data_IF_474332376360
#
_entry.id   IF_474332376360
#
_cell.length_a   1.000
_cell.length_b   1.000
_cell.length_c   1.000
_cell.angle_alpha   90.00
_cell.angle_beta   90.00
_cell.angle_gamma   90.00
#
_symmetry.space_group_name_H-M   'P 1'
#
loop_
_entity.id
_entity.type
_entity.pdbx_description
1 polymer ?
#
# COMPACT_ATOMS: atom_id res chain seq x y z
N UNK A 1 -33.21 4.72 9.04
CA UNK A 1 -31.85 4.62 9.74
C UNK A 1 -31.02 5.15 8.80
N UNK A 2 -30.38 6.69 8.74
CA UNK A 2 -29.72 7.65 7.67
C UNK A 2 -28.36 6.83 7.36
N UNK A 3 -28.80 6.69 6.06
CA UNK A 3 -27.13 5.85 5.88
C UNK A 3 -25.92 6.99 6.04
N UNK A 4 -25.53 7.60 6.76
CA UNK A 4 -24.39 8.35 7.20
C UNK A 4 -23.07 8.25 5.96
N UNK A 5 -22.82 8.95 5.18
CA UNK A 5 -21.76 9.14 4.32
C UNK A 5 -20.66 9.25 5.13
N UNK A 6 -20.01 7.99 5.12
CA UNK A 6 -18.46 8.29 5.68
C UNK A 6 -18.01 9.12 4.87
N UNK A 7 -18.12 10.30 5.89
CA UNK A 7 -17.13 11.19 5.11
C UNK A 7 -15.38 10.52 5.00
N UNK A 8 -14.68 11.20 4.08
CA UNK A 8 -13.48 10.42 3.93
C UNK A 8 -12.67 11.12 5.03
N UNK A 9 -12.57 9.39 6.09
CA UNK A 9 -11.69 9.52 7.51
C UNK A 9 -10.46 9.40 6.28
N UNK A 10 -9.57 10.20 7.12
CA UNK A 10 -8.18 10.11 6.44
C UNK A 10 -7.51 8.38 7.18
N UNK A 11 -7.01 8.08 6.02
CA UNK A 11 -7.07 6.44 6.73
C UNK A 11 -5.70 6.82 7.76
N UNK A 12 -5.90 5.48 8.85
CA UNK A 12 -4.98 5.93 10.42
C UNK A 12 -3.71 5.61 9.89
N UNK A 13 -2.63 6.60 10.57
CA UNK A 13 -0.91 5.94 10.21
C UNK A 13 -0.95 5.32 11.70
N UNK A 14 0.33 4.45 11.86
CA UNK A 14 1.36 4.33 10.46
C UNK A 14 0.70 2.90 9.66
N UNK A 15 0.85 3.44 8.86
CA UNK A 15 0.50 2.08 7.61
C UNK A 15 1.29 0.56 7.72
N UNK A 16 0.64 -0.64 7.62
CA UNK A 16 1.97 -1.48 7.87
C UNK A 16 1.72 -2.65 6.35
N UNK A 17 2.55 -3.27 6.06
CA UNK A 17 2.26 -4.39 5.30
C UNK A 17 2.17 -5.44 5.89
N UNK A 18 1.39 -6.53 5.19
CA UNK A 18 1.09 -8.06 5.78
C UNK A 18 1.06 -8.85 4.45
N UNK A 19 1.95 -9.60 4.69
CA UNK A 19 2.55 -10.72 3.99
C UNK A 19 1.70 -12.20 3.76
N UNK A 20 0.90 -12.01 2.22
CA UNK A 20 -0.45 -13.19 2.49
C UNK A 20 0.46 -14.33 1.27
N UNK A 21 0.03 -15.27 0.72
CA UNK A 21 0.57 -16.12 0.02
C UNK A 21 1.01 -15.88 -1.30
N UNK A 22 -0.06 -15.03 -2.30
CA UNK A 22 0.29 -14.19 -3.12
C UNK A 22 -0.14 -12.87 -3.06
N UNK A 23 -0.18 -12.17 -2.48
CA UNK A 23 -0.07 -10.49 -2.20
C UNK A 23 0.97 -10.13 -0.84
N UNK A 24 0.92 -9.22 -1.29
CA UNK A 24 1.28 -7.62 0.19
C UNK A 24 0.31 -6.95 -0.05
N UNK A 25 -0.68 -7.34 1.53
CA UNK A 25 -1.75 -6.35 1.44
C UNK A 25 -1.04 -4.91 2.42
N UNK A 26 -1.81 -3.69 2.23
CA UNK A 26 -1.53 -2.58 3.04
C UNK A 26 -2.27 -2.56 3.82
N UNK A 27 -2.56 -2.48 5.28
CA UNK A 27 -3.02 -1.80 6.21
C UNK A 27 -3.21 -0.58 7.17
N UNK A 28 -3.79 -0.13 7.34
CA UNK A 28 -3.82 1.32 7.89
C UNK A 28 -3.89 0.51 9.47
N UNK A 29 -3.93 1.59 10.55
CA UNK A 29 -3.73 1.57 12.33
C UNK A 29 -4.87 0.91 12.73
N UNK A 30 -6.24 1.15 12.00
CA UNK A 30 -7.45 0.72 12.76
C UNK A 30 -7.61 -1.38 11.89
N UNK A 31 -7.19 -1.39 11.05
CA UNK A 31 -7.08 -2.93 10.10
C UNK A 31 -7.16 -2.36 8.92
N UNK A 32 -7.92 -1.56 8.37
CA UNK A 32 -8.84 -0.99 7.77
C UNK A 32 -8.00 -1.59 6.42
N UNK A 33 -8.00 -2.37 5.26
CA UNK A 33 -7.80 -2.72 3.99
C UNK A 33 -7.88 -0.78 3.27
N UNK A 34 -6.45 -1.38 2.47
CA UNK A 34 -6.25 0.24 2.04
C UNK A 34 -5.87 -0.60 0.23
N UNK A 35 -5.01 -1.44 0.10
CA UNK A 35 -4.75 -2.41 -1.19
C UNK A 35 -3.84 -3.63 -1.02
N UNK A 36 -4.13 -4.18 -1.97
CA UNK A 36 -2.97 -5.65 -2.42
C UNK A 36 -2.56 -5.20 -3.28
N UNK A 37 -1.11 -5.83 -3.70
CA UNK A 37 -0.19 -6.02 -4.18
C UNK A 37 0.13 -7.47 -4.54
N UNK A 38 -0.28 -7.95 -5.66
CA UNK A 38 -0.27 -9.55 -6.09
C UNK A 38 0.63 -9.71 -6.80
N UNK A 39 1.35 -11.01 -6.06
CA UNK A 39 2.77 -11.54 -6.92
C UNK A 39 2.48 -12.92 -7.47
N UNK A 40 3.14 -13.56 -8.44
CA UNK A 40 3.15 -14.56 -8.91
C UNK A 40 4.76 -15.29 -9.04
N UNK A 41 5.49 -15.99 -8.66
CA UNK A 41 6.44 -16.53 -8.60
C UNK A 41 6.54 -17.79 -10.12
N UNK A 42 5.63 -18.29 -10.40
CA UNK A 42 5.53 -19.03 -11.82
C UNK A 42 5.68 -18.26 -12.71
N UNK A 43 6.56 -18.37 -13.92
CA UNK A 43 6.41 -17.29 -14.83
C UNK A 43 5.61 -17.35 -15.97
N UNK A 44 5.08 -18.44 -16.13
CA UNK A 44 4.25 -18.64 -17.20
C UNK A 44 2.63 -17.70 -16.56
N UNK A 45 2.44 -18.16 -15.19
CA UNK A 45 1.31 -17.96 -14.67
C UNK A 45 1.61 -16.30 -14.54
N UNK A 46 2.40 -15.69 -14.35
CA UNK A 46 2.32 -14.15 -14.26
C UNK A 46 2.57 -13.52 -15.10
N UNK A 47 2.85 -14.06 -15.93
CA UNK A 47 2.90 -13.30 -17.53
C UNK A 47 1.20 -13.35 -17.72
N UNK A 48 0.39 -14.99 -17.95
CA UNK A 48 -1.38 -14.60 -17.71
C UNK A 48 -1.76 -13.80 -17.05
N UNK A 49 -1.29 -13.79 -15.87
CA UNK A 49 -2.16 -12.83 -14.30
C UNK A 49 -1.80 -11.28 -14.32
N UNK A 50 -1.07 -11.08 -15.14
CA UNK A 50 -0.38 -10.10 -15.11
C UNK A 50 -0.20 -9.29 -13.50
N UNK A 51 0.93 -10.46 -13.29
CA UNK A 51 1.37 -9.90 -11.69
C UNK A 51 2.56 -9.52 -11.89
N UNK A 52 3.23 -9.03 -10.58
CA UNK A 52 5.18 -9.10 -10.84
C UNK A 52 5.39 -10.29 -9.73
N UNK A 53 6.58 -10.32 -10.04
CA UNK A 53 7.71 -11.07 -8.89
C UNK A 53 7.20 -10.85 -7.60
N UNK A 54 7.42 -11.94 -6.90
CA UNK A 54 7.13 -11.00 -5.23
C UNK A 54 8.17 -9.88 -4.36
N UNK A 55 9.29 -10.01 -5.41
CA UNK A 55 10.39 -9.38 -4.59
C UNK A 55 9.87 -7.91 -5.68
N UNK A 56 9.52 -7.67 -6.54
CA UNK A 56 9.06 -6.37 -7.33
C UNK A 56 7.74 -6.09 -6.32
N UNK A 57 6.76 -6.77 -6.38
CA UNK A 57 5.73 -6.88 -5.43
C UNK A 57 5.79 -6.42 -3.98
N UNK A 58 6.76 -6.49 -3.31
CA UNK A 58 7.60 -6.12 -1.85
C UNK A 58 8.07 -4.71 -1.83
N UNK A 59 8.72 -4.57 -3.20
CA UNK A 59 9.15 -3.14 -3.31
C UNK A 59 8.10 -2.14 -3.53
N UNK A 60 6.91 -2.63 -4.41
CA UNK A 60 5.77 -2.03 -4.60
C UNK A 60 4.79 -1.39 -3.40
N UNK A 61 4.35 -2.25 -2.68
CA UNK A 61 3.76 -2.51 -1.39
C UNK A 61 4.98 -1.43 -0.50
N UNK A 62 6.07 -1.18 -0.06
CA UNK A 62 7.11 -0.06 0.54
C UNK A 62 6.72 0.91 0.11
N UNK A 63 7.00 1.02 -1.52
CA UNK A 63 6.88 2.24 -2.04
C UNK A 63 5.24 2.96 -2.06
N UNK A 64 4.25 2.38 -1.67
CA UNK A 64 3.11 2.81 -0.97
C UNK A 64 2.87 2.89 0.10
N UNK A 65 3.64 2.48 1.25
CA UNK A 65 3.74 2.96 2.62
C UNK A 65 4.19 3.98 2.80
N UNK A 66 4.99 4.77 1.86
CA UNK A 66 5.99 5.77 1.62
C UNK A 66 4.84 7.26 1.58
N UNK A 67 3.47 6.88 0.84
CA UNK A 67 2.75 8.34 0.37
C UNK A 67 2.52 9.09 1.63
N UNK A 68 2.57 8.61 2.67
CA UNK A 68 1.78 9.92 3.46
C UNK A 68 2.97 10.41 4.17
N UNK A 69 3.89 10.13 3.72
CA UNK A 69 5.25 10.68 3.97
C UNK A 69 5.38 11.59 2.84
N UNK A 70 5.44 11.40 1.57
CA UNK A 70 5.41 11.74 0.47
C UNK A 70 4.47 12.91 -0.36
N UNK A 71 3.31 12.92 0.38
CA UNK A 71 2.24 14.08 0.30
C UNK A 71 2.95 14.50 0.83
N UNK A 72 3.10 14.70 2.58
CA UNK A 72 3.86 15.82 3.28
C UNK A 72 5.03 16.24 2.78
N UNK A 73 6.13 15.79 2.32
CA UNK A 73 7.12 16.52 1.28
C UNK A 73 6.15 17.08 0.34
N UNK A 74 5.31 16.57 -0.68
CA UNK A 74 4.88 17.22 -1.55
C UNK A 74 3.93 18.84 -1.07
N UNK A 75 3.57 18.46 0.01
CA UNK A 75 3.07 19.81 0.76
C UNK A 75 3.84 20.41 1.26
N UNK A 76 5.39 20.38 1.47
CA UNK A 76 6.32 21.45 2.12
C UNK A 76 5.97 21.51 3.68
N UNK A 77 5.06 20.16 4.09
CA UNK A 77 5.12 20.16 5.43
C UNK A 77 6.44 19.45 6.33
N UNK A 78 6.47 18.77 5.48
CA UNK A 78 8.20 18.03 6.09
C UNK A 78 9.21 18.60 5.19
N UNK A 79 10.51 18.57 5.48
CA UNK A 79 11.98 18.80 4.80
C UNK A 79 12.36 17.97 4.20
N UNK A 80 12.39 17.71 3.21
CA UNK A 80 12.97 16.88 2.17
C UNK A 80 14.58 16.67 3.10
N UNK A 81 14.50 14.53 4.04
CA UNK A 81 15.59 14.29 4.78
C UNK A 81 16.62 14.07 3.78
N UNK A 82 17.23 14.93 3.24
CA UNK A 82 18.72 14.32 2.65
C UNK A 82 19.21 13.21 3.49
N UNK A 83 19.62 12.24 2.55
CA UNK A 83 19.84 10.76 3.58
C UNK A 83 21.31 10.91 3.94
#
# INVERSE_FOLDING_TARGET
>A
MTKKERGYEPFVKPWRIVEHSESFEIQDAAEQHLAYVYFEDEQTRRRFMRRLAKDDARKMAEQILRLPQLVRIARGLDPEQDG
#
